data_IF_692676171031
#
_entry.id   IF_692676171031
#
_cell.length_a   1.000
_cell.length_b   1.000
_cell.length_c   1.000
_cell.angle_alpha   90.00
_cell.angle_beta   90.00
_cell.angle_gamma   90.00
#
_symmetry.space_group_name_H-M   'P 1'
#
loop_
_entity.id
_entity.type
_entity.pdbx_description
1 polymer ?
#
# COMPACT_ATOMS: atom_id res chain seq x y z
N UNK A 1 -21.28 -16.11 -13.72
CA UNK A 1 -20.08 -16.73 -12.68
C UNK A 1 -19.04 -16.02 -13.30
N UNK A 2 -18.02 -15.03 -12.56
CA UNK A 2 -17.14 -14.46 -12.76
C UNK A 2 -16.97 -14.29 -10.90
N UNK A 3 -16.66 -14.82 -9.70
CA UNK A 3 -15.96 -14.78 -8.54
C UNK A 3 -14.68 -14.28 -9.14
N UNK A 4 -14.22 -12.87 -9.40
CA UNK A 4 -13.17 -12.71 -9.21
C UNK A 4 -12.80 -12.06 -7.78
N UNK A 5 -12.10 -13.02 -6.46
CA UNK A 5 -11.56 -13.24 -5.66
C UNK A 5 -10.35 -12.46 -5.96
N UNK A 6 -10.77 -10.98 -6.45
CA UNK A 6 -9.46 -10.14 -6.35
C UNK A 6 -8.99 -9.14 -4.85
N UNK A 7 -8.91 -10.06 -4.27
CA UNK A 7 -8.91 -9.48 -2.73
C UNK A 7 -7.74 -9.44 -2.78
N UNK A 8 -7.19 -8.58 -1.80
CA UNK A 8 -5.76 -8.29 -1.08
C UNK A 8 -5.42 -9.49 -0.13
N UNK A 9 -4.56 -10.00 -0.24
CA UNK A 9 -4.00 -10.81 0.66
C UNK A 9 -2.51 -10.89 1.27
N UNK A 10 -1.93 -10.09 1.14
CA UNK A 10 -0.86 -9.50 2.20
C UNK A 10 -0.44 -7.97 1.54
N UNK A 11 -0.06 -7.53 2.21
CA UNK A 11 0.17 -6.09 1.80
C UNK A 11 1.83 -5.88 3.04
N UNK A 12 2.79 -4.78 2.10
CA UNK A 12 4.20 -4.11 3.21
C UNK A 12 4.33 -2.87 2.33
N UNK A 13 5.35 -1.96 3.46
CA UNK A 13 5.88 -0.78 2.92
C UNK A 13 7.16 -0.98 2.91
N UNK A 14 7.51 0.16 2.30
CA UNK A 14 9.34 0.62 3.24
C UNK A 14 9.06 1.92 3.03
N UNK A 15 9.78 2.79 3.69
CA UNK A 15 9.48 4.25 4.08
C UNK A 15 10.31 4.99 2.59
N UNK A 16 9.98 5.74 1.94
CA UNK A 16 10.78 6.51 0.85
C UNK A 16 12.18 6.57 0.85
N UNK A 17 12.84 7.20 2.31
CA UNK A 17 13.90 7.12 2.28
C UNK A 17 14.73 5.93 2.25
N UNK A 18 14.23 4.61 2.34
CA UNK A 18 14.93 3.38 1.78
C UNK A 18 14.97 3.24 0.62
N UNK A 19 14.02 3.60 -0.28
CA UNK A 19 13.90 3.49 -1.91
C UNK A 19 15.24 3.72 -2.65
N UNK A 20 16.17 3.09 -3.02
CA UNK A 20 16.83 3.19 -4.22
C UNK A 20 16.05 3.45 -5.23
N UNK A 21 15.68 3.12 -6.25
CA UNK A 21 14.76 3.31 -7.39
C UNK A 21 13.99 2.81 -7.49
N UNK A 22 12.77 2.99 -8.35
CA UNK A 22 11.75 2.20 -8.86
C UNK A 22 11.83 2.41 -10.81
N UNK A 23 12.07 1.05 -11.13
CA UNK A 23 12.60 1.30 -12.24
C UNK A 23 11.23 -0.12 -13.07
N UNK A 24 10.35 0.89 -14.05
CA UNK A 24 9.55 0.10 -14.88
C UNK A 24 10.50 -0.46 -15.92
N UNK A 25 9.91 -1.83 -16.35
CA UNK A 25 9.85 -2.76 -17.78
C UNK A 25 8.83 -3.09 -17.90
N UNK A 26 8.74 -2.34 -19.14
CA UNK A 26 7.20 -2.50 -20.01
C UNK A 26 5.79 -2.31 -18.73
N UNK A 27 5.14 -3.47 -18.30
CA UNK A 27 3.85 -3.44 -17.73
C UNK A 27 4.24 -3.98 -16.18
N UNK A 28 6.03 -4.00 -16.21
CA UNK A 28 6.20 -4.71 -14.54
C UNK A 28 6.96 -3.60 -14.37
N UNK A 29 7.21 -3.85 -12.84
CA UNK A 29 8.33 -2.63 -12.36
C UNK A 29 9.72 -3.31 -11.13
N UNK A 30 10.60 -3.43 -11.17
CA UNK A 30 11.18 -3.23 -9.93
C UNK A 30 11.72 -2.32 -8.88
N UNK A 31 12.15 -2.78 -7.50
CA UNK A 31 12.24 -1.79 -6.74
C UNK A 31 13.39 -2.03 -6.21
N UNK A 32 14.07 -1.34 -6.48
CA UNK A 32 15.72 -1.12 -5.68
C UNK A 32 15.52 -0.92 -3.68
N UNK A 33 15.90 -1.61 -3.08
CA UNK A 33 16.00 -0.78 -1.38
C UNK A 33 17.67 -0.66 -1.48
N UNK A 34 17.81 0.81 -0.58
CA UNK A 34 18.96 1.36 -0.25
C UNK A 34 19.26 0.71 0.86
N UNK A 35 18.26 0.48 1.66
CA UNK A 35 18.43 0.03 3.20
C UNK A 35 17.57 -0.84 3.98
N UNK A 36 17.60 -1.47 4.76
CA UNK A 36 16.55 -2.72 5.03
C UNK A 36 15.39 -3.51 4.45
N UNK A 37 14.54 -3.80 4.84
CA UNK A 37 13.43 -4.88 4.14
C UNK A 37 11.90 -3.79 4.09
N UNK A 38 10.76 -4.59 3.05
CA UNK A 38 9.48 -4.54 3.02
C UNK A 38 8.99 -5.18 4.64
N UNK A 39 8.53 -3.54 5.14
CA UNK A 39 7.78 -3.65 6.13
C UNK A 39 6.33 -4.52 6.24
N UNK A 40 6.40 -5.72 6.69
CA UNK A 40 4.43 -6.48 6.26
C UNK A 40 3.38 -5.82 7.78
N UNK A 41 2.57 -5.48 7.26
CA UNK A 41 1.39 -5.21 7.67
C UNK A 41 0.43 -6.31 8.27
N UNK A 42 0.48 -7.29 7.21
CA UNK A 42 -0.49 -8.44 7.33
C UNK A 42 -2.22 -8.02 7.29
N UNK A 43 -3.04 -7.40 6.23
CA UNK A 43 -3.76 -6.94 6.32
C UNK A 43 -5.25 -8.01 6.60
N UNK A 44 -6.21 -7.61 7.37
CA UNK A 44 -6.92 -8.25 7.37
C UNK A 44 -7.93 -8.41 6.19
N UNK A 45 -8.88 -9.61 5.92
CA UNK A 45 -9.67 -10.14 4.86
C UNK A 45 -10.55 -8.65 4.49
N UNK A 46 -11.11 -8.27 5.38
CA UNK A 46 -12.14 -6.82 5.06
C UNK A 46 -11.39 -5.54 5.27
N UNK A 47 -11.94 -4.59 4.33
CA UNK A 47 -11.67 -2.64 4.52
C UNK A 47 -10.15 -2.83 3.97
N UNK A 48 -9.78 -3.63 3.94
CA UNK A 48 -8.74 -3.63 2.31
C UNK A 48 -8.86 -3.49 1.59
N UNK A 49 -8.20 -2.31 0.58
CA UNK A 49 -8.33 -1.82 -0.34
C UNK A 49 -7.59 -1.24 -1.32
N UNK A 50 -6.69 -1.79 -2.56
CA UNK A 50 -6.01 -0.37 -2.95
C UNK A 50 -6.84 0.42 -4.22
N UNK A 51 -6.81 1.33 -4.71
CA UNK A 51 -7.46 1.90 -6.26
C UNK A 51 -6.54 2.54 -6.99
N UNK A 52 -6.08 2.63 -7.95
CA UNK A 52 -5.15 3.22 -9.07
C UNK A 52 -6.43 3.72 -10.09
N UNK A 53 -6.49 5.21 -10.09
CA UNK A 53 -7.92 5.60 -10.80
C UNK A 53 -7.08 6.65 -11.87
N UNK A 54 -7.17 6.57 -13.24
CA UNK A 54 -6.86 7.49 -14.13
C UNK A 54 -7.32 9.09 -13.84
N UNK A 55 -6.16 9.98 -13.93
CA UNK A 55 -7.18 10.97 -13.77
C UNK A 55 -6.46 12.10 -15.18
N UNK A 56 -7.25 12.05 -16.19
CA UNK A 56 -6.95 12.58 -17.69
C UNK A 56 -5.97 14.18 -16.96
N UNK A 57 -5.34 14.63 -17.69
CA UNK A 57 -4.81 16.25 -17.50
C UNK A 57 -4.44 16.45 -18.77
N UNK A 58 -3.98 18.34 -18.78
CA UNK A 58 -3.63 18.81 -20.48
C UNK A 58 -1.95 17.79 -20.37
N UNK A 59 -1.29 17.85 -19.81
CA UNK A 59 0.42 17.05 -19.99
C UNK A 59 0.40 15.53 -19.68
N UNK A 60 -0.96 15.07 -19.95
CA UNK A 60 -0.86 13.41 -20.41
C UNK A 60 -1.62 12.89 -18.73
N UNK A 61 -1.99 11.80 -18.80
CA UNK A 61 -2.63 10.89 -17.58
C UNK A 61 -1.95 10.05 -16.20
N UNK A 62 -2.35 11.30 -15.12
CA UNK A 62 -1.73 11.09 -14.02
C UNK A 62 -2.91 9.83 -13.32
N UNK A 63 -2.64 9.51 -12.15
CA UNK A 63 -3.53 8.32 -11.46
C UNK A 63 -2.83 8.33 -10.15
N UNK A 64 -4.09 8.45 -9.67
CA UNK A 64 -4.57 8.82 -8.48
C UNK A 64 -4.67 7.22 -7.58
N UNK A 65 -3.51 7.36 -6.82
CA UNK A 65 -3.86 6.07 -5.53
C UNK A 65 -4.40 6.66 -4.09
N UNK A 66 -5.62 6.05 -4.20
CA UNK A 66 -6.23 5.36 -2.85
C UNK A 66 -6.30 4.44 -1.73
N UNK A 67 -6.38 4.05 -1.14
CA UNK A 67 -6.02 2.93 -0.49
C UNK A 67 -6.52 3.00 1.44
N UNK A 68 -7.24 1.89 1.93
CA UNK A 68 -6.74 1.83 3.09
C UNK A 68 -6.58 -0.02 3.43
N UNK A 69 -6.05 -0.05 4.54
CA UNK A 69 -5.28 -0.84 4.63
C UNK A 69 -5.92 -1.49 6.41
N UNK A 70 -6.86 -2.13 6.63
CA UNK A 70 -6.99 -2.67 8.10
C UNK A 70 -6.03 -3.82 8.44
N UNK A 71 -5.33 -3.83 9.78
CA UNK A 71 -4.42 -4.62 10.56
C UNK A 71 -4.90 -4.81 11.55
N UNK A 72 -5.58 -6.55 11.77
CA UNK A 72 -6.11 -7.06 13.18
C UNK A 72 -4.98 -6.75 14.32
N UNK A 73 -5.63 -6.30 15.05
CA UNK A 73 -4.86 -6.64 16.59
C UNK A 73 -3.67 -7.40 16.98
N UNK A 74 -3.60 -9.09 16.46
CA UNK A 74 -2.91 -10.00 17.00
C UNK A 74 -1.66 -9.60 16.16
N UNK A 75 -1.82 -9.21 15.18
CA UNK A 75 -0.86 -8.39 13.76
C UNK A 75 0.67 -7.31 14.75
N UNK A 76 -0.40 -6.62 15.12
CA UNK A 76 0.20 -5.66 15.77
C UNK A 76 1.05 -5.47 16.72
N UNK A 77 2.39 -5.47 16.43
CA UNK A 77 3.32 -6.02 17.50
C UNK A 77 3.82 -4.08 17.95
N UNK A 78 4.93 -4.16 18.76
CA UNK A 78 5.11 -2.95 19.55
C UNK A 78 6.34 -2.26 18.31
N UNK A 79 6.67 -2.75 17.68
CA UNK A 79 8.05 -2.58 16.88
C UNK A 79 7.06 -2.05 15.22
N UNK A 80 6.17 -2.86 15.05
CA UNK A 80 5.60 -2.47 13.93
C UNK A 80 4.22 -1.28 14.04
N UNK A 81 4.10 -0.99 15.20
CA UNK A 81 3.16 0.35 15.70
C UNK A 81 4.20 1.03 15.66
N UNK A 82 5.28 0.97 16.51
CA UNK A 82 5.87 2.48 15.95
C UNK A 82 6.53 2.72 14.36
N UNK A 83 6.82 1.68 13.64
CA UNK A 83 6.43 1.93 12.37
C UNK A 83 5.47 2.54 11.73
N UNK A 84 4.76 2.13 12.05
CA UNK A 84 3.35 3.20 11.07
C UNK A 84 2.99 3.55 11.88
N UNK A 85 3.12 4.09 13.24
CA UNK A 85 3.27 5.61 13.39
C UNK A 85 3.87 6.85 12.73
N UNK A 86 4.99 6.09 12.61
CA UNK A 86 5.91 7.32 11.31
C UNK A 86 5.55 7.30 10.15
N UNK A 87 4.22 6.79 10.06
CA UNK A 87 3.65 7.17 8.75
C UNK A 87 2.95 7.79 8.47
N UNK A 88 2.38 8.54 9.59
CA UNK A 88 1.88 10.04 9.91
C UNK A 88 2.92 11.03 9.56
N UNK A 89 4.20 10.97 9.65
CA UNK A 89 4.99 12.39 8.97
C UNK A 89 5.87 11.86 7.70
N UNK A 90 5.82 10.61 7.46
CA UNK A 90 6.70 9.95 6.57
C UNK A 90 5.59 9.45 5.34
N UNK A 91 6.73 9.92 4.10
CA UNK A 91 6.07 9.17 2.86
C UNK A 91 6.42 7.75 2.83
N UNK A 92 5.90 7.04 2.11
CA UNK A 92 6.14 5.25 1.88
C UNK A 92 5.77 4.72 0.46
N UNK A 93 6.09 4.00 -0.23
CA UNK A 93 5.87 2.96 -1.22
C UNK A 93 5.20 1.36 -0.84
N UNK A 94 4.10 1.46 -1.04
CA UNK A 94 3.23 0.18 -0.95
C UNK A 94 3.44 -0.99 -2.03
N UNK A 95 3.66 -2.48 -1.60
CA UNK A 95 3.69 -3.47 -2.28
C UNK A 95 2.09 -4.07 -1.74
N UNK A 96 1.19 -5.06 -2.58
CA UNK A 96 0.76 -5.62 -2.14
C UNK A 96 0.36 -6.63 -3.42
N UNK A 97 -0.25 -7.93 -2.69
CA UNK A 97 -0.24 -9.38 -3.10
C UNK A 97 -1.94 -9.72 -3.45
N UNK A 98 -2.03 -10.31 -4.48
CA UNK A 98 -3.47 -10.22 -4.40
C UNK A 98 -3.38 -11.94 -4.25
N UNK A 99 -4.90 -11.87 -3.65
CA UNK A 99 -4.83 -14.24 -3.99
C UNK A 99 -5.03 -14.71 -5.19
N UNK A 100 -4.47 -13.87 -5.93
CA UNK A 100 -4.28 -14.73 -7.39
C UNK A 100 -2.80 -15.17 -7.45
N UNK A 101 -2.23 -14.56 -6.97
CA UNK A 101 -0.57 -14.55 -6.52
C UNK A 101 0.10 -13.41 -6.93
N UNK A 102 -0.13 -12.20 -7.70
CA UNK A 102 0.46 -11.44 -8.34
C UNK A 102 0.77 -10.13 -7.04
N UNK A 103 1.84 -9.93 -7.45
CA UNK A 103 2.13 -8.97 -6.79
C UNK A 103 2.20 -7.32 -7.40
N UNK A 104 1.77 -6.24 -6.55
CA UNK A 104 2.12 -5.38 -7.06
C UNK A 104 2.29 -3.80 -6.21
N UNK A 105 2.85 -2.72 -6.77
CA UNK A 105 3.72 -1.64 -6.24
C UNK A 105 2.74 -0.33 -6.63
N UNK A 106 2.59 0.08 -5.54
CA UNK A 106 2.22 1.60 -5.75
C UNK A 106 2.53 2.79 -5.28
N UNK A 107 2.83 3.98 -5.76
CA UNK A 107 3.87 4.83 -5.27
C UNK A 107 5.21 4.23 -5.49
N UNK A 108 6.12 5.70 -6.01
CA UNK A 108 7.88 5.81 -6.68
C UNK A 108 8.57 6.59 -5.68
N UNK A 109 9.58 6.62 -6.10
CA UNK A 109 10.81 7.28 -5.41
C UNK A 109 10.46 8.74 -5.56
N UNK A 110 10.28 9.23 -6.35
CA UNK A 110 10.01 10.69 -7.08
C UNK A 110 8.38 10.71 -6.69
N UNK A 111 7.43 10.00 -6.64
CA UNK A 111 5.88 10.43 -6.18
C UNK A 111 5.55 9.06 -4.80
N UNK A 112 6.23 9.25 -3.69
CA UNK A 112 5.56 8.38 -2.46
C UNK A 112 4.43 8.91 -2.15
N UNK A 113 4.12 7.86 -1.82
CA UNK A 113 2.02 8.10 -1.01
C UNK A 113 2.23 8.86 0.47
N UNK A 114 1.33 9.35 0.57
CA UNK A 114 1.10 10.17 2.25
C UNK A 114 0.17 9.00 2.59
N UNK A 115 0.50 8.76 3.88
CA UNK A 115 0.23 7.76 4.78
C UNK A 115 -0.85 8.35 5.93
N UNK A 116 -1.67 7.73 6.58
CA UNK A 116 -2.28 8.18 7.64
C UNK A 116 -2.58 6.99 8.64
N UNK A 117 -1.99 6.65 9.98
CA UNK A 117 -2.03 5.33 10.28
C UNK A 117 -3.03 5.53 12.41
N UNK A 118 -3.81 5.22 12.10
CA UNK A 118 -5.08 5.18 12.73
C UNK A 118 -5.77 3.94 13.74
N UNK A 119 -5.28 4.34 14.86
CA UNK A 119 -6.57 3.18 15.37
C UNK A 119 -8.08 2.71 15.61
N UNK A 120 -8.45 1.99 15.20
CA UNK A 120 -9.92 1.62 15.23
C UNK A 120 -10.37 1.21 16.36
N UNK A 121 -11.56 1.77 17.41
CA UNK A 121 -12.28 1.57 18.42
C UNK A 121 -13.69 1.57 18.22
N UNK A 122 -14.12 0.61 17.81
CA UNK A 122 -15.62 0.79 17.06
C UNK A 122 -16.23 0.55 18.40
N UNK A 123 -17.77 1.38 18.18
CA UNK A 123 -18.28 1.82 18.91
C UNK A 123 -19.54 0.65 19.19
N UNK A 124 -19.74 0.13 17.81
CA UNK A 124 -20.52 -1.04 17.59
C UNK A 124 -19.79 -2.25 17.47
N UNK A 125 -21.07 -4.03 18.39
CA UNK A 125 -20.49 -5.03 18.08
C UNK A 125 -19.89 -5.53 17.09
N UNK A 126 -20.44 -5.52 16.06
CA UNK A 126 -19.76 -5.54 14.72
C UNK A 126 -18.88 -4.43 13.97
N UNK A 127 -18.05 -3.61 14.67
CA UNK A 127 -17.35 -2.96 14.07
C UNK A 127 -15.98 -3.59 14.29
N UNK A 128 -15.51 -3.30 13.30
CA UNK A 128 -13.55 -3.52 12.96
C UNK A 128 -12.41 -3.01 14.14
N UNK A 129 -12.32 -3.90 15.18
CA UNK A 129 -11.28 -3.03 16.01
C UNK A 129 -9.77 -3.56 15.83
N UNK A 130 -9.08 -2.37 15.82
CA UNK A 130 -7.84 -2.68 15.28
C UNK A 130 -7.32 -1.67 14.47
N UNK A 131 -6.84 -1.63 13.45
CA UNK A 131 -5.87 -0.41 13.17
C UNK A 131 -6.05 -0.26 11.95
N UNK A 132 -5.59 1.00 11.20
CA UNK A 132 -6.48 1.11 9.48
C UNK A 132 -5.12 2.14 9.22
N UNK A 133 -4.53 1.54 7.91
CA UNK A 133 -3.31 2.90 7.46
C UNK A 133 -4.36 2.88 6.03
N UNK A 134 -4.43 4.47 6.16
CA UNK A 134 -5.26 5.37 4.88
C UNK A 134 -4.35 5.78 3.73
N UNK A 135 -3.59 5.54 2.90
CA UNK A 135 -2.81 6.01 1.62
C UNK A 135 -3.21 7.36 0.76
N UNK A 136 -2.31 8.02 0.51
CA UNK A 136 -3.66 8.24 -0.44
C UNK A 136 -1.95 9.19 -1.84
N UNK A 137 -2.18 9.51 -2.80
CA UNK A 137 -0.96 10.04 -3.67
C UNK A 137 -1.57 10.09 -5.03
N UNK A 138 -0.30 10.68 -5.81
CA UNK A 138 -0.65 9.77 -7.33
C UNK A 138 0.67 9.93 -7.37
N UNK A 139 0.64 8.96 -9.21
CA UNK A 139 1.71 8.50 -9.84
C UNK A 139 1.27 8.37 -11.40
N UNK A 140 2.83 8.57 -12.11
CA UNK A 140 2.76 8.53 -13.12
C UNK A 140 2.22 7.05 -14.19
N UNK A 141 2.19 6.35 -13.63
CA UNK A 141 1.75 4.76 -14.27
C UNK A 141 0.64 4.03 -13.59
N UNK A 142 0.21 3.11 -14.27
CA UNK A 142 -0.82 2.61 -13.11
C UNK A 142 -0.11 1.53 -12.07
N UNK A 143 -0.88 0.93 -11.45
CA UNK A 143 -0.19 -0.26 -10.73
C UNK A 143 0.41 -1.38 -11.82
N UNK A 144 1.72 -1.70 -10.99
CA UNK A 144 2.34 -2.28 -11.70
C UNK A 144 2.96 -3.93 -11.30
N UNK A 145 3.10 -4.50 -11.80
CA UNK A 145 3.28 -5.97 -11.17
C UNK A 145 4.86 -6.27 -11.04
N UNK A 146 5.09 -6.15 -9.64
CA UNK A 146 6.78 -6.53 -8.98
C UNK A 146 6.97 -7.60 -10.02
N UNK A 147 8.42 -7.30 -10.39
CA UNK A 147 9.09 -8.64 -10.31
C UNK A 147 10.14 -8.52 -10.02
N UNK A 148 11.08 -9.59 -9.74
CA UNK A 148 12.38 -9.55 -8.58
C UNK A 148 13.42 -9.30 -9.68
#
# INVERSE_FOLDING_TARGET
MADNMGGISDAWFAFSRQIASVSQEADKVKVGLKSGDWINLHPGRYGTSIKVEPQESESGTLYNVSGSLQIPRQYMTNDLWQKCERLNHLTAIFKYKHFSGDTFVVGSDRFPLKCKFEVLHPSDPSGFSGYKISLSGKQLVPQLQLID
#
